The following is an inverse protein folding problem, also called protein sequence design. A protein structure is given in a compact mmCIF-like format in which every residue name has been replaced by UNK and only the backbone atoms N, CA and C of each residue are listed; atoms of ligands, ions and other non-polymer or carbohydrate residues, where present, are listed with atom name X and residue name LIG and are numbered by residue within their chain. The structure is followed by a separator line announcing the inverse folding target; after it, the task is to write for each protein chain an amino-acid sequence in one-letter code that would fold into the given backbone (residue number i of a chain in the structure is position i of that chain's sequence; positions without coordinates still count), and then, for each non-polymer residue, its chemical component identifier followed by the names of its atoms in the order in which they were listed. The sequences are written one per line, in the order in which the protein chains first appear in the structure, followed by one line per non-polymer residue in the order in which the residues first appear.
data_IF_741267533065
#
_entry.id   IF_741267533065
#
_cell.length_a   1.000
_cell.length_b   1.000
_cell.length_c   1.000
_cell.angle_alpha   90.00
_cell.angle_beta   90.00
_cell.angle_gamma   90.00
#
_symmetry.space_group_name_H-M   'P 1'
#
loop_
_entity.id
_entity.type
_entity.pdbx_description
1 polymer ?
#
# COMPACT_ATOMS: atom_id res chain seq x y z
N UNK A 1 -17.97 6.76 10.65
CA UNK A 1 -17.02 5.47 10.47
C UNK A 1 -18.36 4.53 9.69
N UNK A 2 -18.13 4.50 8.06
CA UNK A 2 -18.41 2.90 7.93
C UNK A 2 -17.84 2.27 8.25
N UNK A 3 -18.92 0.67 8.81
CA UNK A 3 -18.26 -0.88 8.78
C UNK A 3 -18.56 -1.74 8.03
N UNK A 4 -17.55 -2.57 7.64
CA UNK A 4 -18.43 -3.73 6.56
C UNK A 4 -17.78 -5.00 7.25
N UNK A 5 -18.59 -5.81 7.11
CA UNK A 5 -18.10 -7.47 8.11
C UNK A 5 -17.33 -8.24 7.06
N UNK A 6 -16.43 -8.92 7.48
CA UNK A 6 -15.83 -9.77 7.33
C UNK A 6 -16.72 -11.07 6.70
N UNK A 7 -16.38 -11.68 5.88
CA UNK A 7 -17.47 -13.08 5.56
C UNK A 7 -16.93 -14.20 6.44
N UNK A 8 -15.50 -14.55 6.22
CA UNK A 8 -15.12 -15.09 6.70
C UNK A 8 -14.60 -15.04 7.93
N UNK A 9 -15.80 -14.43 8.95
CA UNK A 9 -15.64 -14.67 10.44
C UNK A 9 -15.45 -15.70 11.43
N UNK A 10 -14.07 -15.65 11.57
CA UNK A 10 -14.73 -17.06 12.76
C UNK A 10 -15.27 -16.59 14.23
N UNK A 11 -15.28 -17.57 14.92
CA UNK A 11 -16.24 -17.40 16.49
C UNK A 11 -15.91 -16.07 16.81
N UNK A 12 -16.63 -15.57 17.82
CA UNK A 12 -16.31 -14.06 18.01
C UNK A 12 -15.20 -14.09 19.25
N UNK A 13 -14.54 -13.44 19.07
CA UNK A 13 -12.58 -13.42 19.84
C UNK A 13 -12.48 -11.86 20.29
N UNK A 14 -13.38 -10.41 19.92
CA UNK A 14 -13.47 -9.82 19.66
C UNK A 14 -14.56 -9.20 20.32
N UNK A 15 -14.78 -7.65 20.75
CA UNK A 15 -15.82 -6.97 20.72
C UNK A 15 -16.78 -6.31 19.48
N UNK A 16 -15.98 -6.44 18.12
CA UNK A 16 -16.06 -6.07 16.92
C UNK A 16 -16.94 -6.87 15.98
N UNK A 17 -17.31 -8.25 16.61
CA UNK A 17 -18.02 -8.67 15.70
C UNK A 17 -17.87 -9.19 14.30
N UNK A 18 -16.47 -8.87 13.72
CA UNK A 18 -16.07 -9.05 12.08
C UNK A 18 -16.30 -7.77 11.68
N UNK A 19 -16.84 -6.88 12.65
CA UNK A 19 -16.84 -5.26 12.06
C UNK A 19 -15.52 -4.63 11.61
N UNK A 20 -15.34 -4.01 10.53
CA UNK A 20 -13.88 -3.37 9.68
C UNK A 20 -14.12 -2.04 9.55
N UNK A 21 -13.78 -1.12 10.13
CA UNK A 21 -14.21 0.01 9.35
C UNK A 21 -13.62 -0.06 8.21
N UNK A 22 -14.31 0.97 7.05
CA UNK A 22 -13.82 0.89 5.61
C UNK A 22 -12.88 1.44 5.13
N UNK A 23 -12.45 2.59 6.32
CA UNK A 23 -10.65 3.10 6.11
C UNK A 23 -9.96 2.30 7.18
N UNK A 24 -9.42 2.13 6.87
CA UNK A 24 -7.55 1.70 7.60
C UNK A 24 -6.54 2.69 7.31
N UNK A 25 -5.49 2.47 9.04
CA UNK A 25 -4.63 3.00 8.90
C UNK A 25 -3.53 2.00 8.35
N UNK A 26 -2.93 2.25 7.09
CA UNK A 26 -1.70 1.58 6.68
C UNK A 26 -0.18 2.39 7.30
N UNK A 27 0.81 1.69 7.67
CA UNK A 27 1.93 2.07 8.64
C UNK A 27 3.14 2.40 7.89
N UNK A 28 3.33 2.22 6.47
CA UNK A 28 4.37 1.87 5.67
C UNK A 28 4.73 3.64 5.44
N UNK A 29 3.72 4.92 5.76
CA UNK A 29 4.26 5.50 5.46
C UNK A 29 4.24 6.90 6.66
N UNK A 30 4.53 6.45 7.50
CA UNK A 30 4.72 7.20 8.95
C UNK A 30 6.04 8.17 9.02
N UNK A 31 5.37 9.44 9.57
CA UNK A 31 6.22 10.46 9.91
C UNK A 31 7.70 9.99 10.47
N UNK A 32 8.59 10.62 9.26
CA UNK A 32 10.04 10.80 10.16
C UNK A 32 10.54 11.47 10.57
N UNK A 33 11.55 11.68 11.41
CA UNK A 33 12.42 12.81 11.71
C UNK A 33 13.23 13.62 11.03
N UNK A 34 13.82 12.29 10.34
CA UNK A 34 14.67 12.26 8.89
C UNK A 34 14.48 11.72 7.99
N UNK A 35 14.01 12.56 6.90
CA UNK A 35 13.15 11.27 5.73
C UNK A 35 14.68 10.75 5.04
N UNK A 36 15.66 10.60 5.06
CA UNK A 36 16.74 10.13 5.11
C UNK A 36 17.24 9.09 5.90
N UNK A 37 16.49 9.04 7.06
CA UNK A 37 16.50 7.68 8.21
C UNK A 37 14.96 7.06 8.02
N UNK A 38 14.84 6.07 7.76
CA UNK A 38 13.52 5.11 7.20
C UNK A 38 13.47 4.38 9.00
N UNK A 39 14.11 4.17 9.66
CA UNK A 39 14.13 4.09 11.24
C UNK A 39 13.89 5.18 12.37
N UNK A 40 13.71 6.58 11.44
CA UNK A 40 13.85 7.79 12.53
C UNK A 40 11.91 8.36 12.72
N UNK A 41 11.00 7.12 12.91
CA UNK A 41 9.67 7.65 12.78
C UNK A 41 9.62 8.35 13.82
N UNK A 42 8.81 9.81 13.38
CA UNK A 42 8.13 10.60 14.33
C UNK A 42 7.13 10.19 15.29
N UNK A 43 7.08 9.42 16.16
CA UNK A 43 6.44 8.82 17.00
C UNK A 43 5.66 9.68 17.73
N UNK A 44 6.12 11.31 17.86
CA UNK A 44 4.89 12.29 18.66
C UNK A 44 3.67 12.24 17.53
N UNK A 45 4.34 12.42 16.32
CA UNK A 45 3.10 12.59 15.09
C UNK A 45 2.51 11.90 14.47
N UNK A 46 3.19 10.41 14.57
CA UNK A 46 2.77 9.43 14.28
C UNK A 46 1.87 9.07 15.30
N UNK A 47 1.78 9.29 16.69
CA UNK A 47 0.71 9.21 17.47
C UNK A 47 -0.72 9.67 17.29
N UNK A 48 -0.33 10.74 17.04
CA UNK A 48 -1.73 11.93 16.82
C UNK A 48 -2.31 11.36 15.87
N UNK A 49 -2.04 10.48 14.78
CA UNK A 49 -2.47 9.87 13.41
C UNK A 49 -3.23 8.89 13.74
N UNK A 50 -2.58 8.24 14.67
CA UNK A 50 -3.03 6.59 15.19
C UNK A 50 -4.39 7.36 16.26
N UNK A 51 -4.35 7.90 17.28
CA UNK A 51 -5.18 8.99 17.94
C UNK A 51 -6.35 9.38 17.53
N UNK A 52 -5.95 10.24 16.11
CA UNK A 52 -7.39 10.84 15.69
C UNK A 52 -8.09 9.67 15.34
N UNK A 53 -7.22 8.76 14.24
CA UNK A 53 -8.23 7.60 13.51
C UNK A 53 -8.86 7.19 14.56
N UNK A 54 -8.19 6.22 15.47
CA UNK A 54 -9.12 5.71 16.32
C UNK A 54 -10.30 6.64 17.13
N UNK A 55 -9.63 7.60 17.72
CA UNK A 55 -10.77 8.07 17.67
C UNK A 55 -12.65 8.42 16.86
N UNK A 56 -11.49 8.81 15.36
CA UNK A 56 -12.98 8.62 14.45
C UNK A 56 -13.68 7.33 13.95
N UNK A 57 -13.11 6.15 14.81
CA UNK A 57 -13.42 5.27 14.95
C UNK A 57 -13.16 4.10 13.45
N UNK A 58 -11.56 4.11 12.86
CA UNK A 58 -10.70 2.93 12.48
C UNK A 58 -10.33 2.18 13.15
N UNK A 59 -10.63 1.03 12.93
CA UNK A 59 -10.06 0.06 14.21
C UNK A 59 -9.65 -1.67 13.08
N UNK A 60 -9.20 -0.92 11.93
CA UNK A 60 -7.99 -2.06 11.53
C UNK A 60 -6.40 -0.99 10.89
N UNK A 61 -5.73 -1.27 11.60
CA UNK A 61 -4.50 -1.08 11.88
C UNK A 61 -3.42 -1.99 10.80
N UNK A 62 -2.62 -1.62 9.67
CA UNK A 62 -1.73 -2.55 9.28
C UNK A 62 -0.20 -2.17 9.23
N UNK A 63 0.43 -2.85 9.34
CA UNK A 63 2.21 -3.18 9.43
C UNK A 63 2.30 -4.06 9.08
N UNK A 64 3.77 -4.26 8.85
CA UNK A 64 4.78 -5.12 8.34
C UNK A 64 5.91 -5.14 9.14
N UNK A 65 6.80 -6.76 9.10
CA UNK A 65 8.22 -6.60 9.68
C UNK A 65 8.90 -5.80 8.96
N UNK A 66 9.19 -5.83 7.77
CA UNK A 66 10.29 -4.52 7.38
C UNK A 66 9.99 -3.18 7.37
N UNK A 67 8.91 -2.72 7.41
CA UNK A 67 8.32 -1.47 7.60
C UNK A 67 9.44 -0.65 8.55
N UNK A 68 9.48 0.73 7.98
CA UNK A 68 10.71 1.19 8.74
C UNK A 68 11.56 0.83 9.35
N UNK A 69 12.47 -0.25 8.35
CA UNK A 69 13.96 -0.42 9.24
C UNK A 69 13.58 -1.87 10.15
N UNK A 70 12.32 -2.18 10.45
CA UNK A 70 11.55 -3.15 11.45
C UNK A 70 10.75 -2.23 12.46
N UNK A 71 10.85 -0.66 12.53
CA UNK A 71 10.61 0.18 13.74
C UNK A 71 8.84 0.29 13.72
N UNK A 72 8.27 -0.09 12.57
CA UNK A 72 6.95 0.10 12.69
C UNK A 72 6.36 -1.32 13.23
N UNK A 73 6.55 -2.08 13.34
CA UNK A 73 6.27 -3.12 14.57
C UNK A 73 5.90 -2.53 15.81
N UNK A 74 7.01 -2.33 16.22
CA UNK A 74 7.65 -1.83 17.41
C UNK A 74 6.43 -0.37 17.72
N UNK A 75 6.92 0.41 17.01
CA UNK A 75 5.88 1.84 17.27
C UNK A 75 4.89 1.08 17.07
N UNK A 76 4.16 0.69 16.33
CA UNK A 76 2.06 0.38 16.32
C UNK A 76 1.72 -0.40 17.79
N UNK A 77 2.55 -1.40 18.15
CA UNK A 77 2.59 -1.99 19.62
C UNK A 77 2.53 -1.07 20.60
N UNK A 78 3.59 -0.38 20.65
CA UNK A 78 3.53 1.16 21.47
C UNK A 78 2.65 1.82 21.17
N UNK A 79 1.98 2.28 20.54
CA UNK A 79 0.86 3.48 19.92
C UNK A 79 -0.88 2.47 20.11
N UNK A 80 -0.46 1.70 20.22
CA UNK A 80 -1.89 1.02 20.25
C UNK A 80 -2.14 0.02 21.85
N UNK A 81 -1.12 0.19 22.51
CA UNK A 81 -1.42 -0.42 23.99
C UNK A 81 -2.10 0.15 24.65
N UNK A 82 -2.66 1.60 24.25
CA UNK A 82 -3.21 2.35 25.38
C UNK A 82 -4.89 2.46 24.95
N UNK A 83 -5.00 1.45 23.93
CA UNK A 83 -6.47 0.97 23.52
C UNK A 83 -6.63 -0.25 24.11
N UNK A 84 -8.09 -0.67 24.23
CA UNK A 84 -8.44 -2.03 24.89
C UNK A 84 -8.07 -3.04 23.65
N UNK A 85 -7.72 -4.37 23.47
CA UNK A 85 -6.75 -5.00 22.34
C UNK A 85 -8.01 -5.57 21.90
N UNK A 86 -9.38 -5.52 22.42
CA UNK A 86 -10.45 -6.38 21.34
C UNK A 86 -11.59 -4.84 20.97
N UNK A 87 -10.94 -4.14 21.11
CA UNK A 87 -11.62 -2.96 19.75
C UNK A 87 -10.99 -2.40 18.42
N UNK A 88 -9.41 -3.47 18.03
CA UNK A 88 -9.14 -2.94 17.18
C UNK A 88 -8.63 -4.33 15.96
N UNK A 89 -8.35 -4.23 15.04
CA UNK A 89 -7.96 -5.45 14.19
C UNK A 89 -6.48 -4.86 13.80
N UNK A 90 -5.31 -5.90 14.01
CA UNK A 90 -4.18 -5.38 13.88
C UNK A 90 -3.64 -6.50 12.61
N UNK A 91 -2.94 -5.91 11.51
CA UNK A 91 -2.76 -6.48 10.87
C UNK A 91 -0.99 -7.04 10.67
N UNK A 92 -0.06 -7.83 10.56
CA UNK A 92 1.30 -7.92 10.10
C UNK A 92 1.53 -8.86 8.67
N UNK A 93 2.39 -9.35 8.31
CA UNK A 93 3.36 -10.17 7.09
C UNK A 93 4.33 -10.56 7.25
N UNK A 94 4.31 -11.79 6.59
CA UNK A 94 5.63 -12.59 6.80
C UNK A 94 6.58 -12.17 5.13
N UNK A 95 7.83 -11.45 5.48
CA UNK A 95 8.27 -11.28 3.92
C UNK A 95 9.24 -12.63 3.87
N UNK A 96 8.93 -13.17 2.78
CA UNK A 96 9.54 -14.15 2.45
C UNK A 96 11.04 -14.20 1.61
N UNK A 97 11.02 -13.12 1.18
CA UNK A 97 12.77 -12.86 0.75
C UNK A 97 13.59 -13.02 2.09
N UNK A 98 13.37 -12.95 3.45
CA UNK A 98 14.08 -13.17 4.40
C UNK A 98 13.92 -14.82 4.75
N UNK A 99 13.22 -15.40 4.38
CA UNK A 99 13.03 -17.08 4.76
C UNK A 99 14.36 -17.40 4.19
N UNK A 100 15.25 -18.18 4.62
CA UNK A 100 15.84 -19.26 4.37
C UNK A 100 16.53 -20.92 5.13
N UNK A 101 15.53 -21.30 6.05
CA UNK A 101 15.11 -22.23 6.34
C UNK A 101 13.45 -22.23 6.54
N UNK A 102 12.85 -23.46 6.77
CA UNK A 102 11.76 -23.90 7.38
C UNK A 102 11.23 -22.66 8.90
N UNK A 103 12.12 -22.66 9.84
CA UNK A 103 12.05 -22.06 11.41
C UNK A 103 11.94 -21.19 10.90
N UNK A 104 12.73 -20.31 9.94
CA UNK A 104 12.54 -18.63 10.25
C UNK A 104 11.10 -18.47 9.77
N UNK A 105 10.13 -18.76 9.12
CA UNK A 105 8.61 -18.76 9.07
C UNK A 105 8.23 -18.32 10.80
N UNK A 106 8.22 -19.47 11.78
CA UNK A 106 7.71 -19.49 13.33
C UNK A 106 8.56 -18.65 13.72
N UNK A 107 9.88 -18.26 13.23
CA UNK A 107 11.12 -17.12 14.18
C UNK A 107 10.51 -15.76 14.39
N UNK A 108 10.20 -15.58 12.86
CA UNK A 108 9.69 -13.79 12.36
C UNK A 108 8.42 -14.16 12.95
N UNK A 109 7.13 -14.87 12.91
CA UNK A 109 6.38 -14.83 14.01
C UNK A 109 6.52 -14.59 14.53
N UNK A 110 6.90 -15.31 15.62
CA UNK A 110 7.49 -14.96 17.10
C UNK A 110 7.82 -13.90 17.62
N UNK A 111 9.16 -13.31 16.76
CA UNK A 111 9.48 -12.01 17.06
C UNK A 111 8.33 -10.70 16.60
N UNK A 112 7.91 -10.70 16.12
CA UNK A 112 6.31 -9.91 15.80
C UNK A 112 5.64 -9.51 16.84
N UNK A 113 5.27 -10.69 17.36
CA UNK A 113 4.10 -10.62 18.53
C UNK A 113 4.62 -9.89 19.69
N UNK A 114 5.95 -9.69 19.95
CA UNK A 114 6.12 -8.79 21.23
C UNK A 114 6.73 -7.79 20.76
N UNK A 115 6.84 -7.04 19.19
CA UNK A 115 7.09 -5.83 18.62
C UNK A 115 5.83 -5.46 18.68
N UNK A 116 4.81 -6.24 18.26
CA UNK A 116 3.66 -5.72 18.46
C UNK A 116 2.47 -5.72 19.44
N UNK A 117 3.51 -6.17 20.53
CA UNK A 117 2.77 -5.73 22.13
C UNK A 117 1.40 -6.78 22.23
N UNK A 118 1.41 -8.07 20.68
CA UNK A 118 0.23 -8.69 20.87
C UNK A 118 0.13 -10.21 21.16
N UNK A 119 -0.77 -11.22 21.44
CA UNK A 119 -0.12 -12.30 21.59
C UNK A 119 -1.15 -13.04 20.35
N UNK A 120 -1.84 -12.88 19.17
CA UNK A 120 -2.16 -12.80 18.35
C UNK A 120 -2.60 -11.73 16.76
N UNK A 121 -2.38 -12.00 15.23
CA UNK A 121 -2.73 -11.15 14.95
C UNK A 121 -4.33 -11.41 13.98
N UNK A 122 -5.14 -10.45 14.19
CA UNK A 122 -6.61 -10.56 13.59
C UNK A 122 -6.39 -10.90 12.05
N UNK A 123 -5.95 -10.22 11.54
CA UNK A 123 -5.13 -10.44 10.45
C UNK A 123 -3.76 -10.68 9.72
N UNK A 124 -3.49 -11.92 9.00
CA UNK A 124 -2.25 -12.29 8.90
C UNK A 124 -1.39 -12.32 7.51
N UNK A 125 -0.60 -12.08 6.51
CA UNK A 125 -0.02 -12.18 5.24
C UNK A 125 0.78 -12.87 4.75
N UNK A 126 0.77 -13.21 3.49
CA UNK A 126 1.82 -13.75 3.33
C UNK A 126 2.46 -12.75 2.15
N UNK A 127 3.49 -12.07 2.24
CA UNK A 127 4.18 -10.51 2.15
C UNK A 127 4.40 -10.13 0.78
N UNK A 128 3.97 -9.55 -0.33
CA UNK A 128 4.02 -9.06 -1.74
C UNK A 128 4.85 -10.61 -2.90
N UNK A 129 2.99 -11.03 -2.63
CA UNK A 129 3.26 -12.28 -3.50
C UNK A 129 3.29 -11.84 -4.70
N UNK A 130 4.63 -12.54 -5.72
CA UNK A 130 4.84 -12.04 -7.26
C UNK A 130 5.27 -13.28 -7.41
N UNK A 131 5.38 -13.57 -8.59
CA UNK A 131 6.47 -14.48 -9.65
C UNK A 131 7.70 -14.97 -9.46
N UNK A 132 8.24 -14.03 -9.00
CA UNK A 132 9.73 -13.67 -8.57
C UNK A 132 9.79 -14.43 -7.00
N UNK A 133 8.45 -14.17 -5.90
CA UNK A 133 8.63 -14.39 -4.70
C UNK A 133 7.89 -15.62 -3.98
N UNK A 134 6.84 -16.15 -4.85
CA UNK A 134 5.89 -17.19 -4.66
C UNK A 134 6.45 -18.74 -4.22
N UNK A 135 7.84 -18.77 -5.07
CA UNK A 135 8.54 -20.07 -5.16
C UNK A 135 9.24 -20.15 -3.41
N UNK A 136 9.36 -19.07 -3.31
CA UNK A 136 10.47 -19.44 -1.57
C UNK A 136 9.10 -19.32 -0.62
N UNK A 137 8.19 -18.68 -0.82
CA UNK A 137 7.04 -19.48 0.32
C UNK A 137 6.63 -20.95 0.22
N UNK A 138 6.66 -21.51 -0.73
CA UNK A 138 6.31 -23.01 -1.48
C UNK A 138 7.58 -23.39 -0.75
N UNK A 139 8.51 -23.26 -0.78
CA UNK A 139 9.65 -23.81 -0.77
C UNK A 139 9.82 -24.23 0.81
N UNK A 140 9.57 -23.33 1.95
CA UNK A 140 9.86 -23.26 3.34
C UNK A 140 8.37 -23.60 3.93
N UNK A 141 7.80 -24.11 2.82
CA UNK A 141 6.29 -24.70 3.50
C UNK A 141 5.36 -23.68 4.37
N UNK A 142 5.37 -22.43 3.99
CA UNK A 142 5.15 -20.77 4.81
C UNK A 142 3.42 -20.95 4.91
N UNK A 143 2.87 -21.27 3.73
CA UNK A 143 1.57 -21.27 3.83
C UNK A 143 0.89 -22.49 4.92
N UNK A 144 1.32 -23.81 5.28
CA UNK A 144 0.94 -25.14 5.89
C UNK A 144 1.32 -24.69 7.24
N UNK A 145 2.56 -24.01 7.68
CA UNK A 145 2.87 -23.05 9.12
C UNK A 145 2.09 -21.87 9.31
N UNK A 146 1.56 -21.31 8.64
CA UNK A 146 0.77 -20.51 9.33
C UNK A 146 -0.40 -20.61 9.25
N UNK A 147 -1.10 -21.71 8.43
CA UNK A 147 -2.59 -22.13 8.62
C UNK A 147 -2.21 -23.10 10.22
N UNK A 148 -1.08 -23.70 10.77
CA UNK A 148 -1.46 -24.06 12.28
C UNK A 148 -1.17 -22.92 13.27
N UNK A 149 -0.69 -21.82 12.84
CA UNK A 149 -0.62 -21.30 13.83
C UNK A 149 -2.07 -20.42 13.64
N UNK A 150 -3.08 -20.44 12.64
CA UNK A 150 -4.55 -20.35 12.36
C UNK A 150 -5.14 -21.17 13.61
N UNK A 151 -5.19 -22.34 13.23
CA UNK A 151 -6.00 -23.13 13.59
C UNK A 151 -6.08 -23.37 15.09
N UNK A 152 -4.29 -22.91 15.72
CA UNK A 152 -4.01 -22.54 17.07
C UNK A 152 -4.93 -20.96 18.10
N UNK A 153 -5.28 -20.62 17.00
CA UNK A 153 -5.87 -19.33 17.21
C UNK A 153 -4.76 -17.94 17.45
N UNK A 154 -3.03 -18.19 16.93
CA UNK A 154 -2.32 -17.37 16.69
C UNK A 154 -2.82 -16.24 15.75
N UNK A 155 -3.19 -16.68 14.50
CA UNK A 155 -3.72 -15.82 13.36
C UNK A 155 -5.29 -16.10 12.94
N UNK A 156 -6.07 -15.40 13.46
CA UNK A 156 -7.55 -15.13 13.17
C UNK A 156 -8.38 -15.36 12.00
N UNK A 157 -7.25 -14.34 10.80
CA UNK A 157 -7.30 -14.28 9.31
C UNK A 157 -6.35 -14.55 8.33
N UNK A 158 -6.33 -15.41 7.39
CA UNK A 158 -4.69 -15.55 6.84
C UNK A 158 -4.88 -15.21 5.29
N UNK A 159 -4.42 -14.65 4.66
CA UNK A 159 -4.54 -13.87 3.89
C UNK A 159 -3.32 -13.63 3.29
N UNK A 160 -2.79 -12.74 1.83
CA UNK A 160 -1.45 -12.45 1.57
C UNK A 160 -1.80 -10.94 0.68
N UNK A 161 -1.01 -10.33 0.46
CA UNK A 161 -0.58 -9.32 -0.72
C UNK A 161 -0.23 -9.38 -1.82
N UNK A 162 -0.78 -8.95 -2.91
CA UNK A 162 -0.44 -9.37 -4.38
C UNK A 162 0.01 -8.68 -5.04
N UNK A 163 1.05 -8.62 -6.07
CA UNK A 163 1.81 -7.82 -6.88
C UNK A 163 2.03 -8.42 -8.02
N UNK A 164 1.45 -9.53 -8.26
CA UNK A 164 1.65 -10.42 -9.77
C UNK A 164 0.51 -10.58 -10.66
N UNK A 165 0.88 -11.15 -11.75
CA UNK A 165 -0.20 -11.43 -12.92
C UNK A 165 -1.84 -11.52 -12.02
N UNK A 166 -2.71 -11.70 -12.83
CA UNK A 166 -4.00 -12.11 -12.90
C UNK A 166 -4.23 -13.83 -13.07
N UNK A 167 -3.40 -14.67 -13.75
CA UNK A 167 -2.92 -15.80 -13.76
C UNK A 167 -2.66 -16.41 -12.86
N UNK A 168 -1.50 -16.06 -12.17
CA UNK A 168 -0.90 -16.22 -10.94
C UNK A 168 -1.66 -16.20 -9.54
N UNK A 169 -2.36 -15.27 -9.49
CA UNK A 169 -3.70 -15.10 -8.46
C UNK A 169 -4.70 -16.23 -8.53
N UNK A 170 -5.06 -16.73 -10.19
CA UNK A 170 -5.62 -17.59 -9.71
C UNK A 170 -5.14 -18.98 -8.89
N UNK A 171 -3.81 -19.30 -9.55
CA UNK A 171 -2.88 -20.23 -9.13
C UNK A 171 -2.89 -20.53 -7.30
N UNK A 172 -2.65 -19.52 -7.16
CA UNK A 172 -2.44 -18.89 -5.14
C UNK A 172 -3.49 -18.80 -4.54
N UNK A 173 -4.90 -18.87 -5.53
CA UNK A 173 -6.19 -18.87 -4.46
C UNK A 173 -7.13 -20.28 -4.49
N UNK A 174 -6.43 -21.19 -5.70
CA UNK A 174 -6.60 -22.32 -5.22
C UNK A 174 -5.32 -23.16 -4.83
N UNK A 175 -4.21 -22.50 -4.32
CA UNK A 175 -3.10 -23.71 -3.43
C UNK A 175 -3.84 -23.12 -2.09
N UNK A 176 -4.19 -22.73 -1.59
CA UNK A 176 -5.16 -22.75 -0.12
C UNK A 176 -6.36 -22.13 0.32
N UNK A 177 -6.27 -22.35 1.75
CA UNK A 177 -7.95 -21.73 1.99
C UNK A 177 -7.80 -20.26 2.70
N UNK A 178 -7.37 -19.53 1.45
CA UNK A 178 -7.18 -18.15 2.12
C UNK A 178 -8.69 -17.90 2.74
N UNK A 179 -8.56 -16.66 3.66
CA UNK A 179 -9.55 -15.61 4.23
C UNK A 179 -10.12 -14.31 3.92
N UNK A 180 -9.08 -13.56 2.67
CA UNK A 180 -9.22 -12.64 1.97
C UNK A 180 -7.37 -12.29 1.29
N UNK A 181 -8.03 -11.54 0.81
CA UNK A 181 -6.64 -10.98 -0.64
C UNK A 181 -6.23 -9.47 0.06
N UNK A 182 -4.98 -9.20 -0.11
CA UNK A 182 -4.76 -7.86 -0.09
C UNK A 182 -4.56 -6.97 -1.71
N UNK A 183 -5.22 -6.17 -2.20
CA UNK A 183 -4.74 -5.66 -3.72
C UNK A 183 -4.00 -4.75 -3.69
N UNK A 184 -3.69 -3.97 -4.73
CA UNK A 184 -3.02 -2.97 -5.24
C UNK A 184 -4.82 -2.59 -5.95
N UNK A 185 -5.10 -1.21 -5.87
CA UNK A 185 -6.48 -0.74 -6.27
C UNK A 185 -6.92 0.17 -6.34
N UNK A 186 -7.06 1.06 -7.80
CA UNK A 186 -7.26 2.55 -7.73
C UNK A 186 -7.59 2.71 -8.99
N UNK A 187 -8.13 4.09 -9.32
CA UNK A 187 -9.01 4.37 -10.57
C UNK A 187 -7.77 4.11 -11.85
N UNK A 188 -6.79 4.56 -11.77
CA UNK A 188 -5.59 4.31 -12.77
C UNK A 188 -5.43 3.22 -13.09
N UNK A 189 -4.88 2.04 -12.39
CA UNK A 189 -4.67 1.07 -12.31
C UNK A 189 -5.88 -0.33 -12.55
N UNK A 190 -6.63 0.31 -12.39
CA UNK A 190 -8.19 -0.57 -12.92
C UNK A 190 -8.03 -1.30 -13.76
N UNK A 191 -7.90 -0.49 -15.57
CA UNK A 191 -7.64 -1.25 -16.29
C UNK A 191 -5.61 -1.43 -16.78
N UNK A 192 -5.31 -0.78 -15.99
CA UNK A 192 -3.57 -1.21 -15.81
C UNK A 192 -3.31 -1.81 -14.90
N UNK A 193 -2.03 -2.95 -15.07
CA UNK A 193 -1.63 -3.96 -14.70
C UNK A 193 -2.84 -5.04 -14.48
N UNK A 194 -3.84 -5.54 -15.19
CA UNK A 194 -5.00 -6.05 -14.73
C UNK A 194 -5.88 -6.28 -13.35
N UNK A 195 -6.09 -4.78 -12.74
CA UNK A 195 -5.99 -4.69 -11.30
C UNK A 195 -7.92 -5.38 -11.50
N UNK A 196 -8.43 -4.98 -12.39
CA UNK A 196 -10.24 -5.70 -12.49
C UNK A 196 -10.27 -7.20 -12.76
N UNK A 197 -9.30 -7.29 -12.98
CA UNK A 197 -9.43 -8.94 -13.11
C UNK A 197 -8.91 -9.79 -11.98
N UNK A 198 -7.97 -9.29 -11.74
CA UNK A 198 -7.82 -9.57 -10.16
C UNK A 198 -8.73 -9.74 -9.36
N UNK A 199 -9.36 -8.07 -8.59
CA UNK A 199 -10.36 -8.08 -7.81
C UNK A 199 -11.80 -9.17 -8.21
N UNK A 200 -12.10 -9.23 -9.52
CA UNK A 200 -13.04 -10.25 -10.14
C UNK A 200 -12.86 -11.81 -10.02
N UNK A 201 -11.25 -11.94 -9.71
CA UNK A 201 -10.84 -13.00 -9.40
C UNK A 201 -11.22 -13.71 -7.97
N UNK A 202 -10.98 -12.66 -7.14
CA UNK A 202 -11.34 -12.40 -5.59
C UNK A 202 -12.65 -12.57 -5.33
N UNK A 203 -13.31 -11.72 -6.16
CA UNK A 203 -14.63 -12.01 -6.33
C UNK A 203 -15.35 -13.20 -6.30
N UNK A 204 -14.88 -13.86 -7.59
CA UNK A 204 -15.32 -14.93 -8.06
C UNK A 204 -14.67 -16.29 -6.90
N UNK A 205 -13.79 -16.11 -5.88
CA UNK A 205 -13.92 -17.49 -5.31
C UNK A 205 -14.22 -16.87 -3.70
N UNK A 206 -15.11 -15.71 -3.52
CA UNK A 206 -15.61 -15.08 -2.31
C UNK A 206 -14.80 -14.72 -1.58
N UNK A 207 -13.62 -14.30 -1.44
CA UNK A 207 -12.99 -13.61 -0.96
C UNK A 207 -13.17 -12.13 -1.53
N UNK A 208 -12.92 -11.25 0.05
CA UNK A 208 -13.35 -9.87 -0.03
C UNK A 208 -11.66 -9.36 -0.39
N UNK A 209 -11.77 -8.20 -0.76
CA UNK A 209 -10.33 -7.54 -0.88
C UNK A 209 -9.87 -5.93 0.11
N UNK A 210 -9.03 -6.27 0.51
CA UNK A 210 -8.24 -5.42 1.22
C UNK A 210 -7.42 -4.74 0.07
N UNK A 211 -8.08 -3.07 0.00
CA UNK A 211 -7.03 -2.51 -0.46
C UNK A 211 -6.21 -1.54 -0.47
N UNK A 212 -4.53 -1.73 -0.99
CA UNK A 212 -3.66 -0.94 -0.57
C UNK A 212 -3.49 -0.01 -1.84
N UNK A 213 -2.49 1.01 -1.40
CA UNK A 213 -2.52 2.15 -2.63
C UNK A 213 -3.27 2.35 -3.26
N UNK A 214 -4.73 2.78 -2.34
CA UNK A 214 -5.80 3.65 -3.32
C UNK A 214 -5.23 4.79 -3.26
N UNK A 215 -4.28 5.50 -3.61
CA UNK A 215 -3.72 6.91 -3.82
C UNK A 215 -2.74 6.89 -4.79
N UNK A 216 -2.56 5.47 -4.67
CA UNK A 216 -1.23 5.51 -5.54
C UNK A 216 0.18 5.87 -5.52
N UNK A 217 1.00 6.25 -4.21
CA UNK A 217 1.88 6.75 -3.15
C UNK A 217 1.71 8.01 -3.22
N UNK A 218 -0.06 8.45 -3.31
CA UNK A 218 0.54 10.10 -3.50
C UNK A 218 -0.04 10.57 -5.36
N UNK A 219 0.56 9.80 -5.91
CA UNK A 219 0.97 10.49 -7.69
C UNK A 219 -1.43 11.02 -7.82
N UNK A 220 -2.20 10.18 -7.20
CA UNK A 220 -3.66 10.54 -7.73
C UNK A 220 -3.95 11.63 -7.04
N UNK A 221 -3.46 12.44 -5.81
CA UNK A 221 -3.25 13.77 -5.40
C UNK A 221 -3.01 14.67 -5.56
N UNK A 222 -1.91 14.57 -7.00
CA UNK A 222 -0.69 15.36 -7.76
C UNK A 222 -1.17 15.20 -9.03
N UNK A 223 -2.53 15.37 -9.44
CA UNK A 223 -2.89 15.01 -11.16
C UNK A 223 -2.32 16.77 -11.57
N UNK A 224 -2.06 16.80 -13.15
CA UNK A 224 -1.49 17.91 -13.70
C UNK A 224 -3.15 18.62 -13.61
N UNK A 225 -2.72 20.00 -14.10
CA UNK A 225 -4.07 21.14 -13.81
C UNK A 225 -5.04 20.96 -14.49
N UNK A 226 -5.20 20.74 -15.47
CA UNK A 226 -5.94 20.04 -16.17
C UNK A 226 -6.97 18.89 -15.45
N UNK A 227 -6.32 18.00 -15.49
CA UNK A 227 -7.27 16.92 -14.65
C UNK A 227 -7.96 17.44 -13.08
N UNK A 228 -6.85 18.21 -12.46
CA UNK A 228 -7.18 18.35 -11.61
C UNK A 228 -8.67 19.46 -11.25
N UNK A 229 -8.72 20.75 -12.31
CA UNK A 229 -9.50 21.58 -12.60
C UNK A 229 -11.03 20.83 -12.91
N UNK A 230 -11.06 19.43 -13.63
CA UNK A 230 -12.35 18.57 -13.88
C UNK A 230 -12.84 18.31 -12.58
N UNK A 231 -11.98 17.80 -11.28
CA UNK A 231 -12.51 17.27 -10.47
C UNK A 231 -12.68 18.40 -9.25
N UNK A 232 -12.20 19.22 -9.33
CA UNK A 232 -12.17 20.51 -8.51
C UNK A 232 -13.36 21.08 -8.94
N UNK A 233 -13.87 21.52 -10.10
CA UNK A 233 -15.15 22.12 -10.46
C UNK A 233 -16.29 21.07 -10.54
N UNK A 234 -15.89 20.11 -10.40
CA UNK A 234 -17.39 19.06 -9.98
C UNK A 234 -17.96 18.53 -8.71
N UNK A 235 -16.35 19.37 -7.41
CA UNK A 235 -16.25 18.61 -5.99
C UNK A 235 -15.51 19.80 -5.52
N UNK A 236 -15.58 21.13 -5.37
CA UNK A 236 -15.00 21.94 -4.98
C UNK A 236 -14.08 21.81 -3.63
N UNK A 237 -15.07 21.08 -2.61
CA UNK A 237 -14.52 21.31 -1.41
C UNK A 237 -13.77 19.51 -0.97
N UNK A 238 -13.98 18.89 -2.10
CA UNK A 238 -13.49 17.61 -1.81
C UNK A 238 -11.74 17.80 -2.53
N UNK A 239 -10.92 17.02 -1.50
CA UNK A 239 -9.56 16.78 -2.35
C UNK A 239 -9.23 15.72 -3.52
N UNK A 240 -8.19 16.05 -4.12
CA UNK A 240 -8.20 14.89 -5.16
C UNK A 240 -8.33 12.96 -4.41
N UNK A 241 -7.46 13.43 -3.51
CA UNK A 241 -7.28 11.80 -2.66
C UNK A 241 -8.39 11.61 -2.27
N UNK A 242 -10.17 12.22 -2.04
CA UNK A 242 -11.05 11.70 -1.72
C UNK A 242 -11.88 11.08 -2.96
N UNK A 243 -11.52 11.23 -4.07
CA UNK A 243 -11.35 10.57 -5.26
C UNK A 243 -11.62 9.38 -5.33
N UNK A 244 -10.30 9.16 -5.10
CA UNK A 244 -9.72 8.00 -5.14
C UNK A 244 -9.82 7.01 -3.94
N UNK A 245 -9.74 7.12 -2.88
CA UNK A 245 -10.53 6.55 -1.75
C UNK A 245 -11.95 6.47 -1.85
N UNK A 246 -12.95 7.19 -2.39
CA UNK A 246 -14.18 7.27 -2.77
C UNK A 246 -14.62 5.54 -3.73
N UNK A 247 -13.74 5.85 -4.54
CA UNK A 247 -14.02 5.48 -5.95
C UNK A 247 -13.67 3.68 -5.62
N UNK A 248 -12.82 3.58 -4.68
CA UNK A 248 -12.21 2.20 -4.12
C UNK A 248 -12.95 1.50 -3.42
N UNK A 249 -13.71 2.79 -2.65
CA UNK A 249 -14.58 2.24 -1.48
C UNK A 249 -16.16 1.72 -1.87
N UNK A 250 -16.36 2.44 -3.22
CA UNK A 250 -17.62 2.25 -4.26
C UNK A 250 -17.59 0.42 -4.91
N UNK A 251 -16.39 -0.12 -4.49
CA UNK A 251 -16.38 -1.34 -5.12
C UNK A 251 -17.33 -2.24 -4.23
N UNK A 252 -18.05 -3.07 -4.36
CA UNK A 252 -18.82 -3.81 -3.47
C UNK A 252 -17.74 -5.20 -2.90
N UNK A 253 -16.94 -5.32 -3.33
CA UNK A 253 -16.01 -6.67 -2.71
C UNK A 253 -15.01 -6.36 -1.99
N UNK A 254 -14.78 -4.71 -1.62
CA UNK A 254 -13.77 -4.12 -1.10
C UNK A 254 -14.58 -4.11 0.40
N UNK A 255 -13.55 -5.09 1.17
CA UNK A 255 -13.46 -5.23 2.95
C UNK A 255 -13.01 -3.50 3.73
N UNK A 256 -12.08 -3.31 2.89
CA UNK A 256 -11.13 -2.10 3.72
C UNK A 256 -10.65 -1.32 2.94
N UNK A 257 -10.13 -0.16 2.78
CA UNK A 257 -9.65 0.95 1.88
C UNK A 257 -8.00 1.71 2.96
N UNK A 258 -6.95 0.56 2.76
CA UNK A 258 -5.44 0.97 3.32
C UNK A 258 -5.07 2.40 2.71
N UNK A 259 -5.10 3.54 3.79
CA UNK A 259 -4.40 4.70 3.47
C UNK A 259 -3.32 4.53 4.59
N UNK A 260 -1.72 5.36 3.87
CA UNK A 260 -0.86 5.34 4.59
C UNK A 260 -0.99 6.93 4.29
N UNK A 261 -1.07 7.46 5.62
CA UNK A 261 -0.97 8.90 6.08
C UNK A 261 0.05 9.14 7.01
N UNK A 262 0.64 10.33 6.39
CA UNK A 262 1.86 10.70 7.09
C UNK A 262 1.79 12.04 7.93
N UNK A 263 0.39 12.54 7.37
CA UNK A 263 -0.05 13.65 8.42
C UNK A 263 -1.02 14.04 8.73
N UNK A 264 -1.44 14.48 9.99
CA UNK A 264 -2.74 14.64 10.58
C UNK A 264 -3.67 15.52 9.25
N UNK A 265 -3.47 16.33 8.76
CA UNK A 265 -4.48 16.75 7.52
C UNK A 265 -4.95 15.86 6.81
N UNK A 266 -4.07 14.65 6.20
CA UNK A 266 -4.38 13.88 5.55
C UNK A 266 -5.39 12.33 5.81
N UNK A 267 -5.09 12.37 7.34
CA UNK A 267 -6.21 11.90 8.18
C UNK A 267 -7.18 12.14 8.27
N UNK A 268 -7.55 13.60 8.88
CA UNK A 268 -8.76 14.07 8.95
C UNK A 268 -9.34 14.23 7.65
N UNK A 269 -8.63 14.39 6.49
CA UNK A 269 -9.38 14.45 5.21
C UNK A 269 -9.87 12.67 4.51
N UNK A 270 -8.98 12.36 4.76
CA UNK A 270 -9.76 10.71 4.86
C UNK A 270 -10.58 10.30 5.63
N UNK A 271 -10.93 10.62 6.81
CA UNK A 271 -11.68 10.47 7.48
C UNK A 271 -13.04 10.92 7.09
N UNK A 272 -13.23 12.35 7.07
CA UNK A 272 -13.90 13.18 6.11
C UNK A 272 -14.71 12.67 4.94
N UNK A 273 -13.83 12.00 4.39
CA UNK A 273 -13.91 11.17 2.98
C UNK A 273 -15.02 9.92 3.04
N UNK A 274 -15.14 9.24 4.65
CA UNK A 274 -15.45 8.15 4.66
C UNK A 274 -16.17 7.96 5.84
N UNK A 275 -16.91 9.21 6.33
CA UNK A 275 -17.47 9.52 7.44
C UNK A 275 -18.46 10.46 7.44
N UNK A 276 -20.08 10.73 6.83
CA UNK A 276 -20.53 9.64 5.82
C UNK A 276 -19.75 9.17 5.12
N UNK A 277 -19.58 7.89 4.35
CA UNK A 277 -19.28 7.22 3.33
C UNK A 277 -20.52 7.87 2.21
N UNK A 278 -20.29 8.08 1.07
CA UNK A 278 -21.10 8.33 -0.08
C UNK A 278 -20.28 7.75 -1.10
N UNK A 279 -20.63 6.84 -2.10
CA UNK A 279 -20.38 6.66 -2.73
C UNK A 279 -20.48 7.54 -4.27
N UNK A 280 -19.21 7.30 -5.02
CA UNK A 280 -19.16 7.91 -6.22
C UNK A 280 -20.55 7.48 -7.00
N UNK A 281 -21.08 8.76 -7.18
CA UNK A 281 -22.60 8.81 -8.24
C UNK A 281 -22.12 9.04 -9.31
N UNK A 282 -23.19 8.54 -10.25
CA UNK A 282 -22.30 7.73 -12.22
C UNK A 282 -21.83 9.60 -12.78
N UNK A 283 -22.51 10.42 -12.69
CA UNK A 283 -21.86 11.33 -13.15
C UNK A 283 -20.16 12.41 -12.23
N UNK A 284 -20.22 12.03 -11.04
CA UNK A 284 -18.48 11.64 -10.50
C UNK A 284 -17.36 10.83 -11.40
N UNK A 285 -18.17 9.46 -11.62
CA UNK A 285 -17.52 8.66 -12.45
C UNK A 285 -17.42 8.58 -13.47
N UNK A 286 -18.31 9.79 -14.05
CA UNK A 286 -17.79 10.08 -15.37
C UNK A 286 -17.11 11.39 -15.51
N UNK A 287 -17.17 12.30 -15.09
CA UNK A 287 -15.88 13.47 -14.64
C UNK A 287 -14.58 12.61 -14.21
N UNK A 288 -14.45 11.62 -13.20
CA UNK A 288 -13.12 11.33 -12.74
C UNK A 288 -12.65 10.54 -14.24
N UNK A 289 -13.81 9.84 -14.96
CA UNK A 289 -12.92 8.66 -16.48
C UNK A 289 -13.00 10.14 -17.68
N UNK A 290 -12.87 10.89 -17.17
CA UNK A 290 -11.87 12.14 -17.76
C UNK A 290 -11.09 13.01 -17.56
N UNK A 291 -11.20 12.94 -16.09
CA UNK A 291 -9.95 13.27 -15.47
C UNK A 291 -8.71 12.11 -15.51
N UNK A 292 -9.10 11.39 -15.78
CA UNK A 292 -8.11 10.23 -15.72
C UNK A 292 -7.93 9.90 -17.44
N UNK A 293 -8.30 10.31 -18.01
CA UNK A 293 -8.07 10.15 -19.53
C UNK A 293 -6.68 11.37 -19.51
N UNK A 294 -6.91 12.76 -19.32
CA UNK A 294 -6.20 13.90 -19.26
C UNK A 294 -4.96 13.70 -18.13
N UNK A 295 -4.96 13.28 -17.52
CA UNK A 295 -3.95 12.64 -16.39
C UNK A 295 -3.16 11.50 -17.58
N UNK A 296 -3.84 10.20 -18.01
CA UNK A 296 -2.61 9.41 -18.45
C UNK A 296 -2.06 9.83 -20.06
N UNK A 297 -2.65 10.72 -20.59
CA UNK A 297 -1.98 11.57 -21.76
C UNK A 297 -0.34 11.62 -20.93
N UNK A 298 -0.34 12.22 -19.81
CA UNK A 298 1.23 12.89 -19.41
C UNK A 298 2.31 11.95 -19.80
N UNK A 299 1.84 10.38 -19.85
CA UNK A 299 2.87 9.49 -19.74
C UNK A 299 3.59 9.04 -18.95
N UNK A 300 3.39 9.28 -17.06
CA UNK A 300 4.23 9.44 -16.24
C UNK A 300 5.12 7.95 -16.22
N UNK A 301 5.71 8.21 -15.38
CA UNK A 301 6.37 7.00 -14.93
C UNK A 301 5.85 6.20 -13.22
N UNK A 302 4.84 5.30 -13.69
CA UNK A 302 4.16 4.85 -12.80
C UNK A 302 4.74 4.11 -11.46
N UNK A 303 5.56 5.52 -10.93
CA UNK A 303 6.51 5.00 -9.67
C UNK A 303 5.42 5.68 -8.19
N UNK A 304 5.04 4.41 -7.08
CA UNK A 304 4.79 4.43 -6.17
C UNK A 304 5.80 4.84 -4.67
N UNK A 305 6.74 5.02 -4.97
CA UNK A 305 7.88 5.32 -4.32
C UNK A 305 7.83 4.39 -2.78
N UNK A 306 7.56 3.20 -3.11
CA UNK A 306 7.52 2.28 -2.02
C UNK A 306 9.03 1.63 -1.79
N UNK A 307 10.04 2.27 -2.72
CA UNK A 307 11.46 2.29 -2.28
C UNK A 307 12.13 0.59 -2.16
N UNK A 308 10.99 -0.52 -2.84
CA UNK A 308 11.61 -1.70 -2.68
C UNK A 308 12.78 -2.02 -3.73
N UNK A 309 13.07 -0.93 -4.69
CA UNK A 309 14.23 -1.43 -5.68
C UNK A 309 15.49 -0.76 -4.82
N UNK A 310 15.48 -0.12 -3.77
CA UNK A 310 16.59 0.40 -2.97
C UNK A 310 17.16 -0.75 -1.89
N UNK A 311 18.22 -0.98 -1.47
CA UNK A 311 19.31 0.48 -1.81
C UNK A 311 19.32 -0.08 -3.55
N UNK A 312 20.07 0.73 -4.17
CA UNK A 312 20.37 0.92 -5.37
C UNK A 312 22.25 0.28 -5.61
N UNK A 313 22.68 -0.74 -5.98
CA UNK A 313 24.29 -1.37 -5.96
C UNK A 313 25.11 -0.14 -6.44
N UNK A 314 24.57 0.94 -7.18
CA UNK A 314 25.24 1.90 -7.92
C UNK A 314 24.87 3.43 -7.41
N UNK A 315 24.57 2.95 -6.15
CA UNK A 315 23.68 4.72 -5.49
C UNK A 315 22.64 5.57 -5.88
N UNK A 316 22.53 5.11 -6.88
CA UNK A 316 21.20 5.78 -7.12
C UNK A 316 19.63 5.89 -6.59
N UNK A 317 19.75 7.11 -6.63
CA UNK A 317 18.27 7.58 -5.96
C UNK A 317 17.07 7.33 -7.24
N UNK A 318 16.79 5.46 -7.12
CA UNK A 318 15.38 5.43 -8.15
C UNK A 318 14.57 6.61 -8.01
N UNK A 319 13.78 6.37 -6.76
CA UNK A 319 12.39 7.04 -6.83
C UNK A 319 12.32 8.68 -6.81
N UNK A 320 13.54 8.76 -6.24
CA UNK A 320 13.71 10.19 -6.38
C UNK A 320 14.01 10.92 -8.48
N UNK A 321 14.56 10.21 -8.68
CA UNK A 321 14.86 10.31 -10.00
C UNK A 321 13.63 10.29 -11.20
N UNK A 322 12.76 9.08 -10.99
CA UNK A 322 11.37 9.23 -11.36
C UNK A 322 10.03 10.03 -10.62
N UNK A 323 10.51 10.96 -9.70
CA UNK A 323 9.59 11.65 -9.21
C UNK A 323 10.32 12.96 -10.31
N UNK A 324 11.09 13.61 -10.57
CA UNK A 324 11.92 14.30 -11.12
C UNK A 324 11.57 14.51 -12.59
N UNK A 325 11.17 13.03 -12.92
CA UNK A 325 11.12 12.94 -14.50
C UNK A 325 9.26 13.22 -14.67
N UNK A 326 8.28 13.12 -13.41
CA UNK A 326 6.72 13.42 -13.10
C UNK A 326 7.03 14.79 -13.20
N UNK A 327 7.39 15.16 -12.46
CA UNK A 327 6.80 16.68 -12.16
C UNK A 327 6.92 17.55 -13.63
N UNK A 328 8.27 17.13 -14.71
CA UNK A 328 8.99 17.31 -15.63
C UNK A 328 7.40 17.31 -16.68
N UNK A 329 6.68 16.08 -16.62
CA UNK A 329 5.44 16.28 -17.19
C UNK A 329 4.63 16.31 -16.79
N UNK A 330 4.43 16.56 -15.44
CA UNK A 330 3.19 17.26 -15.30
C UNK A 330 3.19 18.86 -15.38
N UNK A 331 4.81 19.26 -15.75
CA UNK A 331 4.31 21.33 -15.80
C UNK A 331 4.83 20.90 -17.69
N UNK A 332 4.25 19.95 -18.39
CA UNK A 332 4.25 20.23 -19.42
C UNK A 332 5.49 20.53 -20.46
N UNK A 333 6.43 19.48 -19.58
CA UNK A 333 7.60 18.84 -20.11
C UNK A 333 8.59 20.52 -20.14
N UNK A 334 8.57 20.85 -18.87
CA UNK A 334 9.42 22.23 -18.61
C UNK A 334 11.04 21.62 -18.51
N UNK A 335 11.50 21.77 -19.35
CA UNK A 335 13.09 21.52 -19.11
C UNK A 335 13.74 22.02 -17.82
N UNK A 336 13.56 23.24 -17.73
CA UNK A 336 14.31 23.59 -16.60
C UNK A 336 13.66 22.88 -14.66
N UNK A 337 12.34 22.86 -14.85
CA UNK A 337 11.62 21.73 -13.64
C UNK A 337 12.58 20.55 -13.95
N UNK A 338 13.00 19.81 -15.06
CA UNK A 338 13.75 18.35 -14.82
C UNK A 338 15.24 18.87 -13.86
N UNK A 339 15.59 19.83 -14.94
CA UNK A 339 17.12 20.22 -14.52
C UNK A 339 17.07 20.70 -12.75
N UNK A 340 16.37 21.82 -12.38
CA UNK A 340 16.03 21.76 -11.02
C UNK A 340 15.89 20.51 -10.31
N UNK A 341 15.20 19.80 -10.26
CA UNK A 341 14.83 18.67 -9.47
C UNK A 341 15.80 17.44 -9.80
N UNK A 342 16.29 17.14 -10.58
CA UNK A 342 17.46 16.62 -11.03
C UNK A 342 19.15 17.23 -10.32
N UNK A 343 19.30 18.62 -10.47
CA UNK A 343 20.46 18.77 -9.44
C UNK A 343 20.03 19.63 -7.87
N UNK A 344 19.19 19.36 -7.39
CA UNK A 344 18.50 19.13 -5.79
C UNK A 344 18.85 17.92 -5.57
N UNK A 345 18.95 16.55 -6.32
CA UNK A 345 19.80 15.69 -5.89
C UNK A 345 21.46 15.54 -5.75
N UNK A 346 21.62 15.00 -4.56
CA UNK A 346 22.89 14.79 -4.48
C UNK A 346 23.91 14.56 -5.98
N UNK A 347 24.61 14.62 -6.21
CA UNK A 347 25.45 14.37 -7.79
C UNK A 347 25.56 12.81 -7.67
N UNK A 348 26.00 12.14 -6.78
CA UNK A 348 26.32 10.23 -6.44
C UNK A 348 25.54 9.87 -6.57
N UNK A 349 24.21 10.15 -6.50
CA UNK A 349 22.58 9.47 -6.14
C UNK A 349 21.81 9.94 -8.09
N UNK A 350 22.56 10.32 -8.24
CA UNK A 350 21.85 10.55 -9.88
C UNK A 350 21.76 9.49 -11.08
N UNK A 351 20.66 9.84 -11.93
CA UNK A 351 20.60 8.55 -13.08
C UNK A 351 21.96 8.39 -13.64
N UNK A 352 22.67 9.53 -13.94
CA UNK A 352 24.22 9.12 -14.89
C UNK A 352 24.65 7.54 -14.07
N UNK A 353 25.08 7.26 -13.12
CA UNK A 353 25.45 6.59 -12.05
C UNK A 353 24.62 5.38 -12.18
N UNK A 354 23.64 5.27 -12.96
CA UNK A 354 23.04 3.77 -13.12
C UNK A 354 24.09 2.91 -14.31
N UNK A 355 24.33 1.92 -13.58
CA UNK A 355 25.14 1.23 -14.33
C UNK A 355 24.27 -0.15 -15.14
N UNK A 356 23.69 -0.03 -14.71
CA UNK A 356 22.11 -1.29 -15.75
C UNK A 356 22.30 -2.57 -15.48
N UNK A 357 22.72 -2.56 -14.47
CA UNK A 357 22.68 -4.09 -13.79
C UNK A 357 21.40 -4.72 -13.68
N UNK A 358 20.30 -3.96 -14.08
CA UNK A 358 19.06 -4.68 -13.41
C UNK A 358 18.51 -4.71 -12.51
N UNK A 359 19.44 -5.23 -10.55
CA UNK A 359 18.95 -5.70 -9.80
C UNK A 359 17.80 -5.00 -9.38
N UNK A 360 16.89 -3.80 -9.80
CA UNK A 360 16.12 -3.23 -9.50
C UNK A 360 14.47 -3.57 -9.94
N UNK A 361 14.39 -4.24 -11.16
CA UNK A 361 13.64 -4.73 -11.79
C UNK A 361 13.00 -5.73 -11.49
N UNK A 362 13.55 -6.88 -10.74
CA UNK A 362 12.44 -7.73 -9.88
C UNK A 362 11.87 -7.47 -8.69
N UNK A 363 12.31 -6.24 -8.34
CA UNK A 363 11.99 -5.65 -6.92
C UNK A 363 10.91 -4.78 -7.05
N UNK A 364 10.67 -4.04 -8.41
CA UNK A 364 9.49 -3.31 -8.84
C UNK A 364 7.93 -4.03 -8.61
N UNK A 365 7.15 -3.30 -7.59
CA UNK A 365 5.81 -4.14 -8.20
C UNK A 365 5.09 -3.42 -9.17
N UNK A 366 5.69 -2.16 -9.79
CA UNK A 366 4.93 -1.40 -11.03
C UNK A 366 5.62 -1.67 -11.97
N UNK A 367 6.58 -2.94 -12.47
CA UNK A 367 7.06 -3.03 -13.23
C UNK A 367 7.75 -2.03 -14.10
N UNK A 368 8.41 -1.52 -13.79
CA UNK A 368 8.45 -0.42 -14.06
C UNK A 368 10.00 -0.56 -14.90
N UNK A 369 10.49 -0.66 -16.16
CA UNK A 369 11.65 -0.64 -16.90
C UNK A 369 13.05 0.36 -16.04
N UNK A 370 13.51 0.72 -15.03
CA UNK A 370 14.30 1.36 -14.25
C UNK A 370 15.27 2.15 -15.32
N UNK A 371 15.98 0.95 -15.87
CA UNK A 371 16.70 1.06 -16.90
C UNK A 371 16.50 1.96 -17.74
N UNK A 372 15.78 1.71 -18.87
CA UNK A 372 14.80 2.78 -20.06
C UNK A 372 15.03 4.16 -19.03
N UNK A 373 14.02 3.98 -17.95
CA UNK A 373 13.84 5.33 -17.38
C UNK A 373 15.30 6.61 -17.20
N UNK A 374 16.11 5.63 -16.67
CA UNK A 374 17.26 6.42 -16.41
C UNK A 374 18.13 7.09 -17.42
N UNK A 375 18.01 5.91 -18.09
CA UNK A 375 18.54 6.34 -19.55
C UNK A 375 17.97 7.73 -20.54
N UNK A 376 16.28 7.74 -20.17
CA UNK A 376 15.83 8.74 -21.07
C UNK A 376 15.77 9.85 -20.20
N UNK A 377 15.99 9.85 -18.60
CA UNK A 377 16.27 11.11 -18.09
C UNK A 377 17.42 11.81 -18.40
N UNK A 378 18.72 10.84 -18.36
CA UNK A 378 19.67 11.74 -19.24
C UNK A 378 19.67 11.77 -20.31
N UNK A 379 18.93 11.39 -21.37
CA UNK A 379 19.07 11.69 -22.84
C UNK A 379 17.98 12.94 -22.64
N UNK A 380 16.94 13.40 -21.81
CA UNK A 380 16.58 14.53 -21.97
C UNK A 380 17.22 16.00 -21.35
N UNK A 381 18.39 15.64 -20.37
CA UNK A 381 19.00 16.56 -19.79
C UNK A 381 20.12 17.29 -20.60
#
# INVERSE_FOLDING_TARGET
MEYRVCRNNPAPYNDLNGKISLLGLGTMRLPLRDAADQTSIDEEKAQEIFDYAYAHGVNYFDTAYPYHGGMSEKFCGKALAKYPRASYHLASKLPGWLLKCDEDVSRIFNEQLPNCRTDYFDFYLVHSVHEGSWSNYVKYHAYDQLNELRKAGKIKRLGFSFHGSAEQLAEILAAGDWDFVQLQLNYFDWDYQQSRKKYELCAAAGLQVIVMEPVRGGMLNTLCPEAAALLHQAAPEKSLASWAIRWVASLPNVLCVLSGMTTLEQVQDNVASMDPFIPLSTTEQDTLARALDVFKAQKLAPCTACKYCMPCPAGVNIPGMLHAWNEYRLCGDRLATLKEEYEDAPAATRAEHCIKCGACLPKCPQHIDIRSMMSTICDTL
#
